data_IF_613606567569
#
_entry.id   IF_613606567569
#
_cell.length_a   1.000
_cell.length_b   1.000
_cell.length_c   1.000
_cell.angle_alpha   90.00
_cell.angle_beta   90.00
_cell.angle_gamma   90.00
#
_symmetry.space_group_name_H-M   'P 1'
#
loop_
_entity.id
_entity.type
_entity.pdbx_description
1 polymer ?
#
# COMPACT_ATOMS: atom_id res chain seq x y z
N UNK A 1 53.02 57.80 -20.12
CA UNK A 1 51.73 57.07 -20.47
C UNK A 1 51.04 56.91 -18.78
N UNK A 2 51.22 57.67 -17.88
CA UNK A 2 50.77 56.98 -16.48
C UNK A 2 49.43 57.02 -16.00
N UNK A 3 48.86 55.91 -15.75
CA UNK A 3 47.59 55.12 -15.87
C UNK A 3 46.86 56.25 -14.23
N UNK A 4 46.01 56.54 -14.20
CA UNK A 4 45.41 57.51 -13.36
C UNK A 4 44.79 56.20 -11.67
N UNK A 5 45.45 56.19 -11.34
CA UNK A 5 45.09 55.15 -9.82
C UNK A 5 43.94 56.14 -9.50
N UNK A 6 42.92 56.07 -9.88
CA UNK A 6 41.43 56.37 -9.27
C UNK A 6 41.13 55.74 -7.80
N UNK A 7 41.39 56.02 -6.80
CA UNK A 7 41.27 55.52 -5.99
C UNK A 7 39.85 55.19 -5.45
N UNK A 8 39.51 53.68 -4.56
CA UNK A 8 38.13 53.43 -4.90
C UNK A 8 37.64 54.01 -3.56
N UNK A 9 36.42 55.22 -4.02
CA UNK A 9 35.42 55.63 -2.71
C UNK A 9 35.23 54.70 -1.97
N UNK A 10 34.85 55.06 -0.83
CA UNK A 10 34.42 54.51 0.55
C UNK A 10 32.81 54.05 0.08
N UNK A 11 31.88 54.66 -0.62
CA UNK A 11 30.87 54.22 -1.60
C UNK A 11 30.56 53.31 -2.88
N UNK A 12 31.84 53.54 -3.12
CA UNK A 12 31.80 52.59 -4.34
C UNK A 12 31.66 51.03 -3.49
N UNK A 13 32.65 51.00 -2.52
CA UNK A 13 32.92 49.54 -1.61
C UNK A 13 32.19 49.68 -0.61
N UNK A 14 31.27 50.23 -0.38
CA UNK A 14 29.77 49.74 0.40
C UNK A 14 28.78 49.25 -0.79
N UNK A 15 28.68 49.49 -2.00
CA UNK A 15 27.78 49.07 -3.20
C UNK A 15 27.86 47.90 -3.49
N UNK A 16 29.40 48.05 -3.91
CA UNK A 16 29.82 46.28 -4.16
C UNK A 16 29.34 45.26 -3.60
N UNK A 17 30.11 45.62 -1.95
CA UNK A 17 29.39 44.64 -0.81
C UNK A 17 28.35 44.48 -0.85
N UNK A 18 27.38 45.29 -1.64
CA UNK A 18 25.90 45.26 -0.75
C UNK A 18 25.43 44.06 -2.02
N UNK A 19 26.11 44.57 -2.82
CA UNK A 19 25.66 43.78 -4.24
C UNK A 19 25.85 42.59 -4.40
N UNK A 20 27.29 42.15 -3.51
CA UNK A 20 28.13 40.91 -3.46
C UNK A 20 27.19 40.20 -2.46
N UNK A 21 26.65 40.75 -1.58
CA UNK A 21 25.58 40.11 -0.40
C UNK A 21 24.23 39.42 -0.99
N UNK A 22 23.57 40.93 -1.88
CA UNK A 22 22.53 39.81 -2.49
C UNK A 22 22.69 38.80 -3.65
N UNK A 23 23.69 39.18 -4.51
CA UNK A 23 24.18 37.61 -4.92
C UNK A 23 24.28 36.36 -4.57
N UNK A 24 24.82 36.78 -3.33
CA UNK A 24 25.24 35.25 -2.79
C UNK A 24 24.17 34.86 -1.73
N UNK A 25 23.05 36.07 -1.03
CA UNK A 25 21.91 35.46 -0.73
C UNK A 25 21.02 34.83 -2.18
N UNK A 26 20.71 35.30 -3.03
CA UNK A 26 19.97 34.47 -4.33
C UNK A 26 20.62 33.15 -4.63
N UNK A 27 21.89 33.45 -5.16
CA UNK A 27 22.55 32.05 -4.62
C UNK A 27 22.57 31.15 -3.64
N UNK A 28 22.26 31.54 -2.48
CA UNK A 28 22.57 30.90 -1.14
C UNK A 28 20.44 29.85 -1.70
N UNK A 29 19.79 30.78 -1.77
CA UNK A 29 18.60 30.56 -1.84
C UNK A 29 18.19 29.73 -3.17
N UNK A 30 19.02 29.80 -4.30
CA UNK A 30 18.52 28.97 -5.11
C UNK A 30 18.95 27.56 -5.08
N UNK A 31 20.49 27.25 -4.25
CA UNK A 31 20.93 26.31 -3.62
C UNK A 31 19.94 25.59 -2.90
N UNK A 32 19.44 26.07 -1.74
CA UNK A 32 18.69 25.45 -1.09
C UNK A 32 17.21 24.90 -1.66
N UNK A 33 16.53 25.61 -2.56
CA UNK A 33 15.21 25.75 -3.07
C UNK A 33 15.78 24.35 -4.29
N UNK A 34 16.80 24.03 -4.93
CA UNK A 34 17.56 22.96 -6.01
C UNK A 34 17.94 21.61 -5.42
N UNK A 35 18.01 21.70 -3.62
CA UNK A 35 18.73 20.52 -2.93
C UNK A 35 16.72 20.23 -2.22
N UNK A 36 16.20 20.69 -1.63
CA UNK A 36 14.89 20.68 -1.52
C UNK A 36 14.32 20.34 -2.70
N UNK A 37 14.09 21.09 -3.70
CA UNK A 37 13.41 20.14 -5.29
C UNK A 37 13.96 18.47 -5.33
N UNK A 38 15.40 18.57 -5.36
CA UNK A 38 16.32 16.98 -5.50
C UNK A 38 15.48 15.88 -4.35
N UNK A 39 15.24 16.18 -3.37
CA UNK A 39 15.17 15.42 -2.33
C UNK A 39 13.63 15.39 -2.13
N UNK A 40 12.53 16.23 -2.62
CA UNK A 40 11.27 15.97 -3.02
C UNK A 40 11.05 14.68 -3.92
N UNK A 41 11.47 15.18 -5.06
CA UNK A 41 11.99 14.06 -6.44
C UNK A 41 12.14 12.72 -6.18
N UNK A 42 13.54 12.66 -5.35
CA UNK A 42 13.74 11.37 -4.50
C UNK A 42 12.52 10.34 -3.72
N UNK A 43 11.85 11.30 -3.23
CA UNK A 43 10.79 10.38 -1.93
C UNK A 43 9.97 10.10 -2.80
N UNK A 44 9.69 11.22 -3.91
CA UNK A 44 8.64 10.70 -4.53
C UNK A 44 8.85 9.63 -5.69
N UNK A 45 10.13 9.21 -6.05
CA UNK A 45 10.56 8.24 -7.47
C UNK A 45 10.30 6.86 -6.08
N UNK A 46 10.85 7.05 -5.06
CA UNK A 46 10.99 6.29 -4.17
C UNK A 46 9.90 5.42 -3.50
N UNK A 47 8.73 6.39 -3.22
CA UNK A 47 7.21 5.63 -3.19
C UNK A 47 6.59 5.46 -4.45
N UNK A 48 6.71 5.69 -6.04
CA UNK A 48 6.15 5.24 -6.70
C UNK A 48 6.88 3.97 -7.22
N UNK A 49 8.02 3.87 -7.20
CA UNK A 49 8.83 2.35 -7.26
C UNK A 49 8.09 1.27 -5.96
N UNK A 50 8.04 2.03 -4.74
CA UNK A 50 7.27 1.01 -3.95
C UNK A 50 5.84 0.19 -4.14
N UNK A 51 5.03 1.78 -4.72
CA UNK A 51 3.81 1.19 -4.76
C UNK A 51 3.30 0.36 -6.52
N UNK A 52 4.86 0.55 -7.07
CA UNK A 52 4.46 -0.14 -8.22
C UNK A 52 4.68 -1.90 -7.94
N UNK A 53 5.79 -1.67 -7.24
CA UNK A 53 6.05 -3.29 -6.96
C UNK A 53 5.26 -3.58 -5.75
N UNK A 54 4.54 -3.19 -4.62
CA UNK A 54 3.20 -3.70 -4.32
C UNK A 54 1.88 -3.82 -4.92
N UNK A 55 1.96 -3.12 -5.92
CA UNK A 55 0.70 -3.64 -6.92
C UNK A 55 0.60 -4.47 -7.57
N UNK A 56 2.27 -4.29 -8.34
CA UNK A 56 2.59 -5.87 -9.54
C UNK A 56 2.13 -7.25 -8.20
N UNK A 57 3.08 -6.82 -6.84
CA UNK A 57 2.63 -8.39 -5.86
C UNK A 57 1.18 -8.64 -5.62
N UNK A 58 0.66 -7.75 -5.43
CA UNK A 58 -0.50 -7.61 -5.06
C UNK A 58 -1.28 -8.27 -6.39
N UNK A 59 -1.33 -7.90 -7.74
CA UNK A 59 -1.88 -8.20 -8.81
C UNK A 59 -1.94 -9.86 -9.30
N UNK A 60 -0.26 -10.07 -8.84
CA UNK A 60 -0.24 -11.79 -9.14
C UNK A 60 -0.53 -12.74 -8.21
N UNK A 61 -0.79 -12.27 -6.98
CA UNK A 61 -2.18 -13.18 -6.00
C UNK A 61 -3.30 -12.99 -6.21
N UNK A 62 -3.71 -12.24 -6.52
CA UNK A 62 -5.08 -11.95 -6.97
C UNK A 62 -5.59 -12.28 -8.17
N UNK A 63 -4.41 -12.10 -9.14
CA UNK A 63 -4.70 -12.95 -10.49
C UNK A 63 -5.00 -14.96 -10.52
N UNK A 64 -4.34 -15.05 -9.06
CA UNK A 64 -4.56 -16.83 -8.88
C UNK A 64 -5.74 -17.35 -7.80
N UNK A 65 -6.09 -15.89 -7.42
CA UNK A 65 -7.91 -16.08 -6.89
C UNK A 65 -8.79 -17.29 -7.85
N UNK A 66 -8.78 -18.47 -6.61
CA UNK A 66 -9.87 -19.55 -7.16
C UNK A 66 -11.09 -18.62 -6.42
N UNK A 67 -11.38 -18.35 -5.70
CA UNK A 67 -12.79 -17.50 -5.18
C UNK A 67 -12.43 -16.40 -4.60
N UNK A 68 -13.11 -15.05 -4.82
CA UNK A 68 -12.94 -13.80 -3.86
C UNK A 68 -14.03 -13.46 -3.24
N UNK A 69 -14.02 -13.16 -2.00
CA UNK A 69 -14.96 -12.84 -1.41
C UNK A 69 -16.13 -11.69 -1.18
N UNK A 70 -17.37 -12.29 -1.35
CA UNK A 70 -18.38 -11.01 -2.09
C UNK A 70 -18.44 -9.47 -1.17
N UNK A 71 -18.72 -8.84 -1.42
CA UNK A 71 -19.19 -7.32 -0.37
C UNK A 71 -19.69 -7.96 0.06
N UNK A 72 -19.58 -7.48 1.77
CA UNK A 72 -20.62 -7.44 2.91
C UNK A 72 -20.55 -8.99 3.65
N UNK A 73 -19.26 -10.05 2.90
CA UNK A 73 -19.49 -11.23 3.56
C UNK A 73 -18.05 -10.58 4.67
N UNK A 74 -18.98 -11.00 5.75
CA UNK A 74 -17.79 -11.07 7.45
C UNK A 74 -16.28 -12.39 7.33
N UNK A 75 -15.58 -10.98 7.47
CA UNK A 75 -13.91 -12.09 7.76
C UNK A 75 -13.60 -11.84 9.35
N UNK A 76 -13.57 -13.23 10.01
CA UNK A 76 -12.80 -13.54 11.25
C UNK A 76 -11.65 -13.38 11.37
N UNK A 77 -10.66 -12.36 11.68
CA UNK A 77 -9.32 -12.34 11.83
C UNK A 77 -9.19 -12.64 13.39
N UNK A 78 -8.02 -13.48 13.27
CA UNK A 78 -7.25 -13.65 14.69
C UNK A 78 -7.08 -11.88 15.66
N UNK A 79 -7.17 -12.08 17.03
CA UNK A 79 -7.27 -10.67 17.49
C UNK A 79 -5.80 -10.20 18.12
N UNK A 80 -4.86 -9.81 17.17
CA UNK A 80 -3.48 -8.67 17.08
C UNK A 80 -3.36 -7.52 17.06
N UNK A 81 -2.12 -6.90 16.97
CA UNK A 81 -1.58 -5.69 16.86
C UNK A 81 -1.79 -5.95 15.14
N UNK A 82 -1.49 -6.56 14.37
CA UNK A 82 -1.78 -6.46 13.05
C UNK A 82 -2.74 -7.07 12.35
N UNK A 83 -3.82 -7.29 12.62
CA UNK A 83 -5.35 -7.74 12.36
C UNK A 83 -6.29 -7.12 12.70
N UNK A 84 -5.69 -6.05 14.28
CA UNK A 84 -7.12 -5.32 14.60
C UNK A 84 -7.66 -4.56 13.59
N UNK A 85 -9.10 -4.23 13.82
CA UNK A 85 -9.55 -3.49 12.67
C UNK A 85 -9.67 -1.89 13.13
N UNK A 86 -9.22 -1.14 12.00
CA UNK A 86 -9.14 0.37 12.35
C UNK A 86 -10.21 0.64 13.01
N UNK A 87 -10.74 1.41 14.27
CA UNK A 87 -12.37 1.90 14.35
C UNK A 87 -13.17 0.33 15.23
N UNK A 88 -12.35 -0.47 15.14
CA UNK A 88 -13.29 -1.29 16.00
C UNK A 88 -13.87 -2.48 15.24
N UNK A 89 -14.69 -3.34 15.70
CA UNK A 89 -15.58 -4.28 15.37
C UNK A 89 -15.34 -5.26 13.97
N UNK A 90 -16.34 -5.98 13.66
CA UNK A 90 -15.82 -6.85 13.01
C UNK A 90 -15.14 -6.70 11.09
N UNK A 91 -13.70 -7.54 10.26
CA UNK A 91 -14.05 -7.11 9.50
C UNK A 91 -15.15 -7.72 8.71
N UNK A 92 -15.21 -6.88 7.37
CA UNK A 92 -16.29 -7.18 6.31
C UNK A 92 -15.48 -6.72 4.90
N UNK A 93 -15.42 -8.25 3.89
CA UNK A 93 -15.01 -7.77 2.11
C UNK A 93 -15.60 -6.50 1.96
N UNK A 94 -15.14 -5.47 1.37
CA UNK A 94 -15.41 -4.64 0.47
C UNK A 94 -16.29 -3.38 1.71
N UNK A 95 -16.25 -3.36 2.98
CA UNK A 95 -16.47 -2.36 3.81
C UNK A 95 -15.92 -1.30 4.04
N UNK A 96 -15.99 -0.14 4.81
CA UNK A 96 -16.01 0.84 5.24
C UNK A 96 -14.25 0.94 5.39
N UNK A 97 -13.58 0.35 5.81
CA UNK A 97 -12.22 -0.18 6.49
C UNK A 97 -12.11 -1.41 4.74
N UNK A 98 -11.45 -0.70 3.78
CA UNK A 98 -10.98 -1.62 2.42
C UNK A 98 -10.58 -2.75 3.24
N UNK A 99 -11.07 -4.11 2.68
CA UNK A 99 -10.71 -5.11 2.95
C UNK A 99 -10.99 -6.15 1.83
N UNK A 100 -9.85 -6.60 1.17
CA UNK A 100 -10.11 -7.81 -0.11
C UNK A 100 -9.26 -9.28 0.48
N UNK A 101 -10.58 -9.75 0.59
CA UNK A 101 -10.47 -11.14 0.52
C UNK A 101 -10.43 -12.34 -0.39
N UNK A 102 -9.49 -13.38 -0.80
CA UNK A 102 -9.93 -14.58 -1.58
C UNK A 102 -9.02 -15.57 -0.90
N UNK A 103 -9.54 -16.82 -1.54
CA UNK A 103 -9.05 -18.16 -1.73
C UNK A 103 -8.10 -18.39 -2.92
N UNK A 104 -6.52 -18.13 -2.27
CA UNK A 104 -5.47 -18.28 -3.74
C UNK A 104 -5.75 -20.04 -3.82
N UNK A 105 -5.80 -20.14 -5.36
CA UNK A 105 -5.22 -21.69 -5.62
C UNK A 105 -3.54 -21.93 -5.42
N UNK A 106 -3.45 -23.57 -5.35
CA UNK A 106 -2.75 -23.73 -5.29
C UNK A 106 -1.27 -23.89 -6.19
N UNK A 107 -0.13 -23.35 -6.08
CA UNK A 107 0.92 -23.11 -6.56
C UNK A 107 1.28 -24.86 -7.59
N UNK A 108 0.88 -25.89 -6.90
CA UNK A 108 1.33 -27.20 -7.28
C UNK A 108 0.19 -28.44 -7.07
N UNK A 109 -0.49 -29.07 -7.84
CA UNK A 109 -1.65 -29.93 -7.66
C UNK A 109 -1.63 -30.11 -6.27
N UNK A 110 -3.36 -30.45 -5.64
CA UNK A 110 -3.71 -30.04 -4.41
C UNK A 110 -3.31 -31.47 -3.57
N UNK A 111 -3.20 -32.52 -4.13
CA UNK A 111 -3.12 -34.09 -4.13
C UNK A 111 -2.07 -34.40 -2.88
N UNK A 112 -1.00 -33.12 -2.90
CA UNK A 112 0.49 -33.12 -1.58
C UNK A 112 0.24 -32.18 -0.46
N UNK A 113 -1.14 -31.71 -0.55
CA UNK A 113 -1.29 -30.70 0.71
C UNK A 113 -0.77 -31.02 1.67
N UNK A 114 0.11 -30.53 2.30
CA UNK A 114 0.35 -30.54 3.97
C UNK A 114 1.28 -29.45 4.45
N UNK A 115 0.54 -29.11 5.96
CA UNK A 115 1.37 -27.81 6.42
C UNK A 115 2.82 -28.19 6.90
N UNK A 116 3.72 -29.31 6.84
CA UNK A 116 5.05 -29.94 7.67
C UNK A 116 6.08 -28.72 7.03
N UNK A 117 6.18 -28.83 5.19
CA UNK A 117 7.17 -27.91 5.09
C UNK A 117 6.89 -27.06 3.92
N UNK A 118 8.08 -26.15 3.26
CA UNK A 118 7.68 -25.01 2.48
C UNK A 118 7.06 -25.86 1.19
N UNK A 119 7.46 -26.76 0.73
CA UNK A 119 7.27 -27.01 -0.53
C UNK A 119 5.86 -27.55 -0.37
N UNK A 120 5.53 -28.65 0.70
CA UNK A 120 3.88 -29.01 0.48
C UNK A 120 3.19 -28.44 0.73
N UNK A 121 3.10 -27.12 1.49
CA UNK A 121 2.59 -25.76 1.11
C UNK A 121 2.00 -25.33 0.32
N UNK A 122 3.02 -25.60 -0.96
CA UNK A 122 2.58 -24.61 -2.26
C UNK A 122 1.62 -25.49 -2.84
N UNK A 123 1.62 -26.76 -2.22
CA UNK A 123 0.42 -27.49 -2.75
C UNK A 123 -1.47 -27.56 -1.80
N UNK A 124 -1.09 -26.21 -1.33
CA UNK A 124 -2.53 -25.78 -0.22
C UNK A 124 -3.02 -24.89 -0.60
N UNK A 125 -4.35 -24.69 -0.84
CA UNK A 125 -5.19 -23.36 -1.20
C UNK A 125 -4.65 -22.36 -0.11
N UNK A 126 -4.26 -20.92 0.11
CA UNK A 126 -3.78 -20.38 0.86
C UNK A 126 -5.35 -19.08 1.03
N UNK A 127 -5.76 -18.98 2.20
CA UNK A 127 -6.81 -17.79 2.44
C UNK A 127 -5.39 -16.65 2.73
N UNK A 128 -5.90 -15.49 2.08
CA UNK A 128 -5.38 -14.20 1.35
C UNK A 128 -6.63 -13.01 2.12
N UNK A 129 -5.76 -12.03 2.85
CA UNK A 129 -6.55 -11.05 2.69
C UNK A 129 -5.69 -10.04 2.99
N UNK A 130 -5.43 -8.61 1.75
CA UNK A 130 -5.11 -7.58 2.19
C UNK A 130 -5.90 -6.44 2.57
N UNK A 131 -5.27 -5.55 3.74
CA UNK A 131 -6.17 -4.65 4.57
C UNK A 131 -5.32 -3.63 5.42
N UNK A 132 -5.75 -1.91 5.73
CA UNK A 132 -5.23 -0.91 5.71
C UNK A 132 -5.49 -1.68 7.27
N UNK A 133 -4.01 -0.78 8.12
CA UNK A 133 -3.80 -1.03 9.41
C UNK A 133 -3.36 0.40 10.04
N UNK A 134 -3.63 1.09 11.06
CA UNK A 134 -3.27 2.41 11.41
C UNK A 134 -1.40 2.08 11.52
N UNK A 135 -0.78 2.47 10.98
CA UNK A 135 0.59 2.74 11.17
C UNK A 135 1.36 3.02 12.75
N UNK A 136 0.74 3.57 13.14
CA UNK A 136 0.50 4.22 14.93
C UNK A 136 0.78 2.23 15.45
N UNK A 137 -0.76 1.29 15.55
CA UNK A 137 -0.71 0.63 15.92
C UNK A 137 0.27 -0.68 15.54
N UNK A 138 0.50 -0.30 14.43
CA UNK A 138 1.23 -1.58 13.88
C UNK A 138 2.91 -1.29 14.71
N UNK A 139 3.26 -0.54 14.51
CA UNK A 139 5.30 -0.21 14.95
C UNK A 139 4.94 -0.38 16.35
N UNK A 140 3.88 0.07 17.45
CA UNK A 140 4.00 -0.29 19.07
C UNK A 140 3.39 -1.88 19.06
N UNK A 141 3.36 -2.75 18.42
CA UNK A 141 3.25 -4.21 18.66
C UNK A 141 3.95 -5.17 17.46
N UNK A 142 4.33 -4.40 16.44
CA UNK A 142 5.12 -5.16 15.41
C UNK A 142 6.76 -6.01 15.91
N UNK A 143 6.96 -7.11 15.76
CA UNK A 143 8.19 -7.12 16.01
C UNK A 143 9.33 -6.86 14.71
N UNK A 144 10.61 -6.63 15.64
CA UNK A 144 11.68 -5.86 14.98
C UNK A 144 11.48 -6.04 13.22
N UNK A 145 11.80 -7.41 12.21
CA UNK A 145 11.85 -7.50 11.69
C UNK A 145 10.68 -7.41 10.81
N UNK A 146 9.17 -6.99 11.24
CA UNK A 146 8.08 -6.96 10.57
C UNK A 146 7.65 -5.33 10.72
N UNK A 147 8.55 -4.44 11.72
CA UNK A 147 8.54 -3.21 12.22
C UNK A 147 9.03 -2.07 10.95
N UNK A 148 8.68 -1.37 10.28
CA UNK A 148 9.56 -0.42 9.47
C UNK A 148 9.90 0.88 10.25
N UNK A 149 9.91 1.06 11.99
CA UNK A 149 10.38 1.53 12.72
C UNK A 149 9.93 2.71 13.14
N UNK A 150 10.05 3.52 14.13
CA UNK A 150 9.74 4.99 14.54
C UNK A 150 9.54 6.27 13.27
N UNK A 151 8.43 6.50 13.15
CA UNK A 151 8.06 7.86 12.43
C UNK A 151 6.90 9.03 12.60
N UNK A 152 7.68 9.77 14.03
CA UNK A 152 6.04 10.16 14.23
C UNK A 152 5.41 11.12 13.40
N UNK A 153 6.35 11.58 12.86
CA UNK A 153 5.83 12.19 11.86
C UNK A 153 4.61 11.51 10.54
N UNK A 154 4.20 10.38 11.03
CA UNK A 154 4.01 9.59 9.95
C UNK A 154 2.88 8.48 10.87
N UNK A 155 2.52 8.83 11.95
CA UNK A 155 2.20 7.90 12.99
C UNK A 155 -0.05 7.88 12.81
N UNK A 156 -0.04 8.90 12.05
CA UNK A 156 -1.73 8.93 11.47
C UNK A 156 -1.40 8.44 10.15
N UNK A 157 -0.60 8.16 9.38
CA UNK A 157 -0.98 7.27 8.33
C UNK A 157 -1.03 5.30 8.14
N UNK A 158 -1.45 5.18 6.96
CA UNK A 158 -1.47 3.42 7.58
C UNK A 158 -0.64 2.49 6.63
N UNK A 159 -0.67 1.41 6.94
CA UNK A 159 0.13 0.46 6.42
C UNK A 159 -1.02 -0.58 5.38
N UNK A 160 -0.47 -1.37 4.81
CA UNK A 160 -0.85 -2.11 3.95
C UNK A 160 -0.80 -3.54 4.07
N UNK A 161 -1.58 -4.34 5.19
CA UNK A 161 -1.44 -5.48 5.61
C UNK A 161 -1.71 -7.09 5.04
N UNK A 162 -1.18 -7.60 5.11
CA UNK A 162 -0.71 -9.11 4.40
C UNK A 162 -1.38 -10.28 5.06
N UNK A 163 -2.35 -10.54 5.32
CA UNK A 163 -2.68 -12.09 5.64
C UNK A 163 -2.68 -13.20 4.97
N UNK A 164 -1.81 -14.27 5.82
CA UNK A 164 -2.00 -15.38 4.71
C UNK A 164 -2.05 -16.34 5.71
N UNK A 165 -3.02 -17.54 5.06
CA UNK A 165 -3.09 -18.59 6.12
C UNK A 165 -3.48 -19.61 4.88
N UNK A 166 -2.40 -20.83 5.26
CA UNK A 166 -2.29 -22.25 3.91
C UNK A 166 -3.31 -22.78 4.46
N UNK A 167 -4.80 -23.43 3.37
CA UNK A 167 -5.41 -24.24 4.58
C UNK A 167 -4.92 -25.75 4.12
N UNK A 168 -5.41 -26.66 5.23
CA UNK A 168 -4.85 -28.00 5.16
C UNK A 168 -6.03 -29.06 4.41
N UNK A 169 -6.18 -28.66 2.96
CA UNK A 169 -7.24 -29.45 2.68
C UNK A 169 -6.32 -30.12 1.61
N UNK A 170 -6.68 -31.40 1.34
CA UNK A 170 -6.10 -32.22 0.06
C UNK A 170 -7.35 -32.39 -1.10
N UNK A 171 -8.14 -31.81 -0.83
CA UNK A 171 -9.60 -31.26 -2.05
C UNK A 171 -9.38 -29.89 -2.06
N UNK A 172 -9.76 -29.63 -3.39
CA UNK A 172 -10.54 -27.74 -2.94
C UNK A 172 -11.75 -27.18 -2.48
N UNK A 173 -11.66 -26.47 -1.84
CA UNK A 173 -12.61 -25.85 -0.63
C UNK A 173 -13.96 -25.93 -1.50
N UNK A 174 -15.34 -25.78 -1.05
CA UNK A 174 -16.71 -25.63 -1.23
C UNK A 174 -16.88 -24.07 -1.36
N UNK A 175 -17.37 -23.64 -2.42
CA UNK A 175 -17.57 -22.36 -2.36
C UNK A 175 -18.60 -22.01 -0.62
N UNK A 176 -19.27 -23.13 -0.54
CA UNK A 176 -19.39 -23.46 1.32
C UNK A 176 -19.21 -22.97 2.21
N UNK A 177 -17.55 -24.23 1.99
CA UNK A 177 -16.68 -24.57 2.92
C UNK A 177 -15.41 -22.91 2.83
N UNK A 178 -15.55 -22.33 1.67
CA UNK A 178 -14.87 -20.79 1.88
C UNK A 178 -15.94 -19.92 2.73
N UNK A 179 -16.78 -19.45 2.13
CA UNK A 179 -17.80 -18.88 3.57
C UNK A 179 -17.79 -19.16 4.96
N UNK A 180 -17.79 -20.47 5.52
CA UNK A 180 -17.68 -21.16 6.38
C UNK A 180 -16.06 -20.24 7.09
N UNK A 181 -15.01 -21.15 6.28
CA UNK A 181 -13.62 -21.08 6.89
C UNK A 181 -14.05 -19.43 7.44
N UNK A 182 -14.11 -18.72 6.22
CA UNK A 182 -14.05 -17.10 7.07
C UNK A 182 -15.15 -17.27 8.26
N UNK A 183 -15.64 -17.32 8.69
CA UNK A 183 -16.76 -16.95 9.72
C UNK A 183 -16.11 -17.82 10.66
N UNK A 184 -15.34 -19.03 10.59
CA UNK A 184 -15.10 -19.72 11.73
C UNK A 184 -13.95 -18.86 12.81
N UNK A 185 -13.49 -18.34 12.09
CA UNK A 185 -12.36 -17.42 12.78
C UNK A 185 -10.67 -18.25 12.17
N UNK A 186 -10.22 -16.71 11.51
CA UNK A 186 -8.51 -17.83 10.94
C UNK A 186 -7.58 -17.42 12.02
N UNK A 187 -6.16 -17.94 12.15
CA UNK A 187 -4.70 -18.43 12.95
C UNK A 187 -3.95 -17.57 12.10
N UNK A 188 -3.46 -16.65 13.00
CA UNK A 188 -2.15 -16.30 12.26
C UNK A 188 -1.75 -14.64 12.28
N UNK A 189 -0.68 -14.11 11.70
CA UNK A 189 -0.28 -12.67 11.68
C UNK A 189 0.01 -12.37 10.43
N UNK A 190 -0.42 -10.94 10.32
CA UNK A 190 -0.22 -10.38 9.08
C UNK A 190 0.91 -9.94 8.86
N UNK A 191 1.55 -10.23 7.40
CA UNK A 191 3.07 -9.27 6.97
C UNK A 191 2.98 -7.96 7.03
N UNK A 192 4.00 -6.83 6.83
CA UNK A 192 3.63 -5.80 6.26
C UNK A 192 4.01 -5.88 4.52
N UNK A 193 3.08 -5.59 3.74
CA UNK A 193 3.38 -5.31 2.39
C UNK A 193 4.10 -3.47 1.93
N UNK A 194 3.29 -2.67 2.70
CA UNK A 194 3.40 -1.05 2.35
C UNK A 194 3.16 -0.46 3.02
N UNK A 195 4.06 0.60 3.37
CA UNK A 195 3.77 1.70 4.46
C UNK A 195 3.23 3.00 3.67
N UNK A 196 2.70 3.97 4.51
CA UNK A 196 2.26 5.11 3.89
C UNK A 196 0.99 4.70 3.41
N UNK A 197 0.01 4.13 3.55
CA UNK A 197 -1.15 3.78 2.64
C UNK A 197 -2.06 4.78 3.07
N UNK A 198 -2.92 5.17 1.84
CA UNK A 198 -3.48 6.15 2.08
C UNK A 198 -5.20 5.60 1.79
N UNK A 199 -6.06 4.61 3.01
CA UNK A 199 -6.76 4.19 2.27
C UNK A 199 -8.56 4.67 2.17
N UNK A 200 -8.56 6.15 2.73
CA UNK A 200 -9.97 6.78 3.17
C UNK A 200 -8.72 8.11 2.72
N UNK A 201 -9.35 9.16 1.75
CA UNK A 201 -9.62 10.37 1.37
C UNK A 201 -10.49 10.82 0.63
N UNK A 202 -11.01 11.55 1.47
CA UNK A 202 -12.03 12.87 0.30
C UNK A 202 -11.99 12.41 -0.55
N UNK A 203 -13.00 12.10 -1.61
CA UNK A 203 -13.34 11.83 -3.35
C UNK A 203 -12.37 10.95 -3.80
N UNK A 204 -11.65 10.19 -2.92
CA UNK A 204 -11.01 9.14 -3.48
C UNK A 204 -11.56 8.15 -4.01
N UNK A 205 -12.09 7.20 -4.93
CA UNK A 205 -12.49 5.43 -4.70
C UNK A 205 -11.54 4.93 -3.81
N UNK A 206 -12.42 3.45 -3.13
CA UNK A 206 -11.88 2.50 -2.57
C UNK A 206 -10.42 2.30 -2.59
N UNK A 207 -9.54 2.12 -1.46
CA UNK A 207 -8.26 1.12 -1.94
C UNK A 207 -7.99 0.06 -2.31
N UNK A 208 -9.19 -0.77 -1.70
CA UNK A 208 -9.33 -2.31 -2.28
C UNK A 208 -10.96 -2.28 -2.77
N UNK A 209 -11.28 -2.95 -4.01
CA UNK A 209 -12.52 -3.71 -4.47
C UNK A 209 -12.69 -4.59 -5.43
N UNK A 210 -13.75 -4.86 -5.17
CA UNK A 210 -14.19 -6.30 -5.71
C UNK A 210 -15.70 -6.22 -6.27
N UNK A 211 -15.90 -7.00 -7.56
CA UNK A 211 -16.94 -7.36 -8.30
C UNK A 211 -16.86 -8.61 -8.48
N UNK A 212 -17.88 -9.34 -7.45
CA UNK A 212 -17.91 -11.09 -7.20
C UNK A 212 -20.10 -11.30 -7.60
N UNK A 213 -19.95 -11.28 -8.82
CA UNK A 213 -21.02 -12.11 -9.85
C UNK A 213 -21.33 -13.44 -8.81
N UNK A 214 -22.44 -13.94 -8.64
CA UNK A 214 -23.10 -15.27 -7.68
C UNK A 214 -23.94 -15.78 -9.43
N UNK A 215 -23.46 -16.93 -9.89
CA UNK A 215 -22.29 -17.52 -9.54
C UNK A 215 -20.56 -17.19 -9.86
N UNK A 216 -19.68 -17.18 -9.54
CA UNK A 216 -17.92 -16.33 -10.23
C UNK A 216 -17.85 -17.31 -11.04
N UNK A 217 -17.45 -16.89 -11.76
CA UNK A 217 -16.79 -17.42 -13.32
C UNK A 217 -15.81 -16.23 -13.76
N UNK A 218 -14.71 -17.44 -14.58
CA UNK A 218 -13.83 -16.34 -14.95
C UNK A 218 -14.10 -15.09 -16.16
N UNK A 219 -13.54 -14.22 -15.82
CA UNK A 219 -13.90 -12.98 -16.60
C UNK A 219 -15.30 -12.07 -16.02
N UNK A 220 -16.37 -12.61 -14.91
CA UNK A 220 -17.11 -12.13 -14.63
C UNK A 220 -16.44 -10.96 -13.42
N UNK A 221 -15.84 -11.67 -12.44
CA UNK A 221 -14.74 -11.20 -11.25
C UNK A 221 -14.25 -10.47 -11.40
N UNK A 222 -14.36 -9.54 -11.09
CA UNK A 222 -13.31 -8.07 -11.16
C UNK A 222 -12.39 -7.68 -9.95
N UNK A 223 -11.56 -7.08 -9.47
CA UNK A 223 -10.63 -6.76 -8.19
C UNK A 223 -10.09 -5.35 -8.83
N UNK A 224 -10.30 -4.27 -8.07
CA UNK A 224 -9.68 -3.34 -8.49
C UNK A 224 -8.83 -2.78 -7.53
N UNK A 225 -7.28 -2.05 -7.31
CA UNK A 225 -6.78 -1.84 -6.93
C UNK A 225 -6.46 -0.26 -7.03
N UNK A 226 -6.22 0.45 -5.96
CA UNK A 226 -6.38 2.19 -6.23
C UNK A 226 -5.25 2.69 -5.50
N UNK A 227 -4.06 1.67 -5.52
CA UNK A 227 -3.07 2.02 -4.43
C UNK A 227 -2.57 3.82 -4.47
N UNK A 228 -2.89 4.07 -2.72
CA UNK A 228 -2.16 5.54 -3.09
C UNK A 228 -1.41 6.05 -1.70
N UNK A 229 -0.16 6.11 -1.56
CA UNK A 229 0.82 6.92 -0.79
C UNK A 229 0.69 8.26 -0.15
N UNK A 230 1.25 8.31 0.74
CA UNK A 230 0.87 9.63 1.46
C UNK A 230 1.62 9.62 2.50
N UNK A 231 3.28 10.51 2.54
CA UNK A 231 4.27 10.31 3.45
C UNK A 231 4.75 11.71 3.75
N UNK A 232 4.52 12.16 4.99
CA UNK A 232 5.02 13.74 5.35
C UNK A 232 6.49 13.62 5.94
N UNK A 233 7.19 14.23 5.03
CA UNK A 233 8.69 13.98 4.87
C UNK A 233 8.79 16.04 5.09
N UNK A 234 10.09 16.24 6.17
CA UNK A 234 10.36 17.42 6.91
C UNK A 234 9.20 18.27 6.50
N UNK A 235 8.21 17.99 7.47
CA UNK A 235 6.36 18.91 7.12
C UNK A 235 6.02 18.68 6.03
N UNK A 236 6.12 18.35 5.16
CA UNK A 236 5.67 18.59 4.19
C UNK A 236 4.73 16.80 3.39
N UNK A 237 3.44 17.39 2.99
CA UNK A 237 3.43 15.70 2.78
C UNK A 237 3.28 15.45 1.32
N UNK A 238 3.82 14.25 1.19
CA UNK A 238 4.71 13.89 -0.20
C UNK A 238 3.22 12.74 -0.77
N UNK A 239 1.92 12.96 -1.60
CA UNK A 239 1.55 11.70 -1.79
C UNK A 239 1.75 11.27 -3.38
N UNK A 240 1.12 10.21 -3.46
CA UNK A 240 1.58 9.45 -4.62
C UNK A 240 0.15 8.68 -5.30
N UNK A 241 -0.56 8.65 -6.48
CA UNK A 241 -0.01 9.64 -7.09
C UNK A 241 -0.32 11.28 -6.53
N UNK A 242 0.32 12.03 -7.46
CA UNK A 242 0.43 13.22 -6.85
C UNK A 242 -1.17 14.43 -7.61
N UNK A 243 -1.67 14.87 -6.76
CA UNK A 243 -3.05 15.76 -6.88
C UNK A 243 -2.73 16.73 -7.50
N UNK A 244 -2.28 16.76 -8.61
CA UNK A 244 -2.49 18.40 -9.67
C UNK A 244 -3.90 19.48 -9.81
N UNK A 245 -5.21 18.72 -8.89
CA UNK A 245 -6.43 19.47 -9.51
C UNK A 245 -7.13 18.94 -8.08
N UNK A 246 -8.34 19.79 -8.87
CA UNK A 246 -10.24 19.14 -7.40
C UNK A 246 -10.57 18.15 -8.07
N UNK A 247 -10.52 17.33 -9.21
CA UNK A 247 -10.93 16.22 -9.22
C UNK A 247 -10.35 14.37 -9.23
N UNK A 248 -10.57 13.71 -7.88
CA UNK A 248 -9.74 12.28 -8.06
C UNK A 248 -9.84 11.63 -8.72
N UNK A 249 -10.75 11.78 -9.98
CA UNK A 249 -10.45 10.67 -11.16
C UNK A 249 -9.44 10.73 -12.25
N UNK A 250 -8.66 12.11 -12.39
CA UNK A 250 -7.56 11.78 -12.80
C UNK A 250 -6.27 11.90 -12.27
N UNK A 251 -6.09 11.40 -11.21
CA UNK A 251 -4.96 10.98 -10.49
C UNK A 251 -4.80 9.73 -9.82
N UNK A 252 -5.87 8.98 -9.96
CA UNK A 252 -5.95 7.47 -9.07
C UNK A 252 -5.18 6.65 -10.54
N UNK A 253 -4.64 5.63 -10.26
CA UNK A 253 -3.84 4.88 -11.19
C UNK A 253 -4.21 3.86 -10.42
N UNK A 254 -5.64 3.27 -11.10
CA UNK A 254 -6.99 1.98 -11.09
C UNK A 254 -6.32 1.06 -11.72
N UNK A 255 -5.88 -0.27 -10.89
CA UNK A 255 -5.23 -1.49 -11.81
C UNK A 255 -6.72 -2.67 -11.60
N UNK A 256 -7.51 -3.07 -12.56
CA UNK A 256 -8.28 -3.92 -12.69
C UNK A 256 -7.81 -5.14 -12.81
N UNK A 257 -8.16 -6.18 -12.44
CA UNK A 257 -7.87 -7.91 -12.93
C UNK A 257 -8.71 -8.93 -12.75
N UNK A 258 -9.07 -9.66 -13.75
CA UNK A 258 -9.73 -10.48 -13.65
C UNK A 258 -8.84 -12.26 -13.20
N UNK A 259 -9.21 -12.53 -11.93
CA UNK A 259 -8.81 -13.60 -11.39
C UNK A 259 -9.26 -14.53 -12.71
N UNK A 260 -7.99 -16.27 -12.97
CA UNK A 260 -8.44 -17.01 -13.82
C UNK A 260 -8.68 -18.14 -13.18
N UNK A 261 -8.29 -18.31 -12.37
CA UNK A 261 -9.30 -19.39 -10.90
C UNK A 261 -10.28 -19.80 -10.20
N UNK A 262 -11.22 -18.53 -10.44
CA UNK A 262 -12.68 -17.91 -10.25
C UNK A 262 -13.58 -19.29 -11.15
N UNK A 263 -14.78 -19.90 -10.15
CA UNK A 263 -15.72 -21.01 -10.88
C UNK A 263 -15.36 -22.21 -11.09
N UNK A 264 -13.95 -22.46 -10.48
CA UNK A 264 -12.93 -23.96 -10.09
C UNK A 264 -13.47 -24.64 -9.13
N UNK A 265 -14.01 -23.92 -7.93
CA UNK A 265 -14.54 -24.65 -6.57
C UNK A 265 -15.17 -24.95 -6.50
N UNK A 266 -15.95 -26.45 -6.01
CA UNK A 266 -17.42 -26.95 -6.07
C UNK A 266 -18.16 -26.17 -5.51
N UNK A 267 -19.62 -25.86 -5.50
CA UNK A 267 -20.59 -25.40 -4.88
C UNK A 267 -20.96 -25.80 -3.76
#
# INVERSE_FOLDING_TARGET
>A
MTGAQRGLTLIELLVALALALIALFAASNLLISSTQSAGDLQVRSDLLLEQQVAQNYLLANVREAAFVYPSGTPITLPVNYSTTRPGGGTWTAGGSVPLLAFIQAPERPVSGCALTNADTRRACYTFRAYYPVRRADWVAGAPDPANPGPDTSNDDRWVLAEFAQPLNATTPPTVTGALNLAAAGLSGTASLLLDYVQPAAPGLPPLLSAVTPSPQTPGGVRVTLNVSLNRNVRGRDTTQPARPGASPASWVQSVTIAPRNVGTLPP
#
